data_IF_327688736244
#
_entry.id   IF_327688736244
#
_cell.length_a   1.000
_cell.length_b   1.000
_cell.length_c   1.000
_cell.angle_alpha   90.00
_cell.angle_beta   90.00
_cell.angle_gamma   90.00
#
_symmetry.space_group_name_H-M   'P 1'
#
loop_
_entity.id
_entity.type
_entity.pdbx_description
1 polymer ?
#
# COMPACT_ATOMS: atom_id res chain seq x y z
N UNK A 1 -22.33 30.44 25.62
CA UNK A 1 -21.18 31.18 25.90
C UNK A 1 -19.69 30.09 25.84
N UNK A 2 -19.12 31.07 25.09
CA UNK A 2 -17.80 30.63 24.54
C UNK A 2 -17.11 29.11 24.64
N UNK A 3 -16.80 28.31 23.31
CA UNK A 3 -15.46 28.76 22.93
C UNK A 3 -15.03 28.52 21.44
N UNK A 4 -15.70 29.73 20.97
CA UNK A 4 -14.92 29.87 19.10
C UNK A 4 -13.10 30.07 20.12
N UNK A 5 -12.73 29.51 19.90
CA UNK A 5 -11.12 28.85 19.51
C UNK A 5 -10.86 29.69 18.40
N UNK A 6 -10.20 30.73 18.23
CA UNK A 6 -10.02 31.48 17.18
C UNK A 6 -8.73 30.83 16.80
N UNK A 7 -9.62 30.00 15.47
CA UNK A 7 -8.81 29.59 14.30
C UNK A 7 -8.33 30.41 13.96
N UNK A 8 -6.58 30.76 13.63
CA UNK A 8 -6.25 31.65 13.06
C UNK A 8 -6.66 31.50 11.28
N UNK A 9 -7.47 31.78 10.34
CA UNK A 9 -8.28 31.92 9.56
C UNK A 9 -6.76 31.80 8.19
N UNK A 10 -5.68 31.53 8.92
CA UNK A 10 -4.54 31.41 7.85
C UNK A 10 -3.71 30.40 7.14
N UNK A 11 -4.20 29.80 6.22
CA UNK A 11 -4.24 28.31 5.64
C UNK A 11 -2.54 28.54 5.77
N UNK A 12 -1.68 27.01 6.09
CA UNK A 12 -0.75 26.79 6.89
C UNK A 12 -0.07 26.87 5.20
N UNK A 13 1.12 27.63 5.32
CA UNK A 13 2.51 27.10 4.36
C UNK A 13 2.81 25.91 3.88
N UNK A 14 2.36 25.14 2.70
CA UNK A 14 3.59 24.92 2.15
C UNK A 14 4.05 24.61 1.44
N UNK A 15 5.46 24.38 1.27
CA UNK A 15 6.41 24.37 -0.29
C UNK A 15 6.34 24.21 -0.88
N UNK A 16 6.13 24.12 -2.52
CA UNK A 16 5.51 23.80 -3.30
C UNK A 16 6.89 23.14 -3.82
N UNK A 17 7.98 23.73 -3.72
CA UNK A 17 9.13 22.74 -4.19
C UNK A 17 9.53 21.78 -3.92
N UNK A 18 9.66 21.67 -2.28
CA UNK A 18 9.95 20.61 -1.12
C UNK A 18 9.11 19.48 -1.62
N UNK A 19 7.45 19.72 -1.95
CA UNK A 19 6.87 18.05 -2.59
C UNK A 19 7.20 17.67 -3.18
N UNK A 20 7.99 18.26 -4.37
CA UNK A 20 8.73 17.31 -5.41
C UNK A 20 10.02 17.14 -5.04
N UNK A 21 11.13 18.33 -4.38
CA UNK A 21 12.47 17.82 -4.23
C UNK A 21 12.80 17.30 -2.78
N UNK A 22 11.83 16.95 -2.30
CA UNK A 22 12.14 16.57 -0.32
C UNK A 22 11.16 15.61 -0.09
N UNK A 23 11.52 14.09 -0.03
CA UNK A 23 10.54 13.11 0.03
C UNK A 23 10.02 12.84 1.66
N UNK A 24 10.71 13.93 3.05
CA UNK A 24 10.24 14.37 4.00
C UNK A 24 9.35 15.18 4.37
N UNK A 25 9.49 16.11 3.10
CA UNK A 25 8.67 17.08 2.93
C UNK A 25 7.24 16.85 2.69
N UNK A 26 7.43 16.09 1.65
CA UNK A 26 5.88 15.24 0.88
C UNK A 26 5.64 14.32 1.70
N UNK A 27 5.90 13.62 2.53
CA UNK A 27 5.38 12.79 3.65
C UNK A 27 4.61 13.32 4.60
N UNK A 28 5.21 14.43 5.25
CA UNK A 28 5.03 14.89 6.12
C UNK A 28 3.15 15.61 6.11
N UNK A 29 3.68 16.19 4.90
CA UNK A 29 2.38 17.41 4.23
C UNK A 29 1.27 16.02 4.00
N UNK A 30 1.35 14.81 3.26
CA UNK A 30 0.42 13.80 3.21
C UNK A 30 -0.30 13.39 4.76
N UNK A 31 0.99 12.95 5.58
CA UNK A 31 0.61 12.71 7.03
C UNK A 31 -0.48 13.87 7.75
N UNK A 32 0.20 15.36 7.12
CA UNK A 32 -1.05 16.11 8.13
C UNK A 32 -2.02 16.45 7.31
N UNK A 33 -1.98 15.92 5.79
CA UNK A 33 -3.53 16.37 5.61
C UNK A 33 -4.35 15.41 5.44
N UNK A 34 -3.74 14.03 5.81
CA UNK A 34 -4.54 12.71 5.93
C UNK A 34 -4.90 12.41 7.42
N UNK A 35 -4.43 13.51 8.38
CA UNK A 35 -4.63 13.34 9.68
C UNK A 35 -4.32 11.86 10.58
N UNK A 36 -2.51 11.61 9.66
CA UNK A 36 -1.90 10.70 10.39
C UNK A 36 -1.68 10.71 11.33
N UNK A 37 -1.99 10.04 12.96
CA UNK A 37 -1.90 10.15 13.90
C UNK A 37 -1.16 9.11 14.84
N UNK A 38 -0.41 9.71 16.06
CA UNK A 38 0.40 8.46 17.04
C UNK A 38 -1.58 7.27 17.28
N UNK A 39 -2.68 7.57 17.14
CA UNK A 39 -3.57 6.56 17.01
C UNK A 39 -3.54 5.98 16.20
N UNK A 40 -3.27 6.13 14.80
CA UNK A 40 -3.14 5.68 13.41
C UNK A 40 -1.96 4.37 13.64
N UNK A 41 -1.22 4.57 14.56
CA UNK A 41 -0.03 4.00 14.69
C UNK A 41 0.25 2.76 15.35
N UNK A 42 -0.83 3.14 16.61
CA UNK A 42 -1.05 2.47 17.64
C UNK A 42 -1.76 1.26 16.96
N UNK A 43 -2.87 1.99 16.15
CA UNK A 43 -3.92 0.98 15.52
C UNK A 43 -3.18 -0.51 14.51
N UNK A 44 -1.98 0.14 14.13
CA UNK A 44 -1.60 -0.34 13.08
C UNK A 44 -0.80 -1.41 13.40
N UNK A 45 0.19 -0.64 15.18
CA UNK A 45 0.85 -1.86 15.59
C UNK A 45 0.05 -2.95 16.41
N UNK A 46 -0.73 -2.46 16.85
CA UNK A 46 -1.33 -4.04 17.25
C UNK A 46 -2.70 -4.67 16.28
N UNK A 47 -2.71 -3.75 15.41
CA UNK A 47 -3.44 -4.47 13.99
C UNK A 47 -2.28 -5.81 12.84
N UNK A 48 -1.13 -5.32 13.41
CA UNK A 48 -0.06 -5.93 12.49
C UNK A 48 0.10 -7.53 12.08
N UNK A 49 0.13 -8.06 13.61
CA UNK A 49 -0.71 -9.53 13.59
C UNK A 49 -1.56 -10.21 12.93
N UNK A 50 -2.62 -9.19 12.48
CA UNK A 50 -3.90 -9.93 11.70
C UNK A 50 -3.15 -9.69 10.43
N UNK A 51 -2.87 -8.45 9.64
CA UNK A 51 -2.32 -8.38 8.07
C UNK A 51 -1.30 -9.33 8.14
N UNK A 52 -0.25 -9.52 8.72
CA UNK A 52 0.95 -10.76 8.34
C UNK A 52 0.29 -12.35 8.33
N UNK A 53 -0.92 -12.40 9.03
CA UNK A 53 -1.88 -13.94 8.87
C UNK A 53 -2.32 -13.86 7.83
N UNK A 54 -2.70 -12.97 6.92
CA UNK A 54 -3.55 -12.67 5.89
C UNK A 54 -2.29 -12.72 4.85
N UNK A 55 -1.29 -11.73 4.83
CA UNK A 55 -0.40 -12.00 3.78
C UNK A 55 -0.34 -13.43 2.39
N UNK A 56 -0.41 -14.99 3.43
CA UNK A 56 -0.32 -15.77 2.07
C UNK A 56 -1.42 -15.73 1.43
N UNK A 57 -2.83 -15.65 1.41
CA UNK A 57 -3.98 -15.43 0.99
C UNK A 57 -4.33 -14.47 0.45
N UNK A 58 -3.91 -13.21 0.60
CA UNK A 58 -3.74 -11.69 -0.17
C UNK A 58 -2.69 -12.13 -1.40
N UNK A 59 -1.99 -12.24 -1.32
CA UNK A 59 -0.83 -12.54 -2.38
C UNK A 59 -1.51 -13.34 -3.51
N UNK A 60 -1.86 -14.55 -2.99
CA UNK A 60 -2.82 -15.41 -4.19
C UNK A 60 -3.52 -14.93 -4.66
N UNK A 61 -4.90 -14.39 -4.11
CA UNK A 61 -5.84 -13.34 -4.67
C UNK A 61 -5.08 -12.36 -5.33
N UNK A 62 -4.30 -11.54 -5.07
CA UNK A 62 -3.36 -10.54 -6.23
C UNK A 62 -2.93 -11.28 -7.43
N UNK A 63 -1.73 -12.44 -7.35
CA UNK A 63 -1.37 -13.20 -8.37
C UNK A 63 -2.66 -13.23 -9.50
N UNK A 64 -3.44 -14.36 -8.98
CA UNK A 64 -4.95 -14.40 -9.34
C UNK A 64 -5.38 -13.77 -10.48
N UNK A 65 -5.44 -12.38 -9.68
CA UNK A 65 -6.30 -11.11 -10.35
C UNK A 65 -5.36 -10.80 -11.45
N UNK A 66 -4.08 -10.61 -10.89
CA UNK A 66 -3.44 -10.22 -12.12
C UNK A 66 -3.08 -10.68 -13.60
N UNK A 67 -3.52 -12.15 -13.24
CA UNK A 67 -3.55 -13.34 -14.12
C UNK A 67 -4.83 -13.06 -15.04
N UNK A 68 -6.08 -12.59 -14.61
CA UNK A 68 -7.22 -12.81 -14.91
C UNK A 68 -7.23 -11.88 -16.63
N UNK A 69 -6.91 -10.75 -16.44
CA UNK A 69 -7.05 -9.64 -17.52
C UNK A 69 -5.42 -9.67 -18.95
N UNK A 70 -5.40 -9.57 -19.69
CA UNK A 70 -3.69 -9.95 -20.36
C UNK A 70 -3.35 -8.71 -20.24
N UNK A 71 -3.78 -6.94 -20.53
CA UNK A 71 -3.10 -6.33 -20.01
C UNK A 71 -1.67 -6.50 -18.39
N UNK A 72 -2.48 -7.14 -17.61
CA UNK A 72 -1.70 -6.81 -16.38
C UNK A 72 -1.16 -8.46 -15.92
N UNK A 73 -1.19 -9.58 -17.19
CA UNK A 73 -0.64 -10.19 -17.08
C UNK A 73 0.67 -10.64 -17.78
N UNK A 74 1.18 -9.26 -18.87
CA UNK A 74 1.85 -9.25 -19.95
C UNK A 74 3.09 -8.57 -19.55
N UNK A 75 2.97 -7.93 -18.68
CA UNK A 75 4.19 -7.11 -17.64
C UNK A 75 4.97 -8.46 -17.42
N UNK A 76 4.54 -10.29 -16.99
CA UNK A 76 5.23 -10.94 -16.33
C UNK A 76 5.82 -11.45 -17.48
N UNK A 77 5.53 -11.21 -19.08
CA UNK A 77 6.30 -11.65 -20.31
C UNK A 77 7.62 -10.57 -20.36
N UNK A 78 6.86 -9.50 -21.17
CA UNK A 78 7.18 -8.57 -21.71
C UNK A 78 8.30 -7.41 -20.57
N UNK A 79 8.14 -7.71 -19.43
CA UNK A 79 8.64 -6.43 -18.25
C UNK A 79 7.90 -4.95 -18.41
N UNK A 80 6.88 -5.09 -19.21
CA UNK A 80 6.41 -3.71 -19.67
C UNK A 80 5.16 -3.83 -20.04
N UNK A 81 3.87 -3.20 -19.38
CA UNK A 81 2.62 -2.70 -19.62
C UNK A 81 1.70 -2.51 -21.37
N UNK A 82 3.05 -1.39 -21.69
CA UNK A 82 3.10 -0.54 -22.73
C UNK A 82 3.78 -1.40 -23.88
N UNK A 83 3.79 -2.41 -23.76
CA UNK A 83 4.92 -3.16 -25.23
C UNK A 83 4.10 -3.89 -25.65
N UNK A 84 3.55 -3.93 -27.18
CA UNK A 84 2.09 -5.18 -27.28
C UNK A 84 3.31 -5.67 -28.10
N UNK A 85 3.01 -6.86 -27.95
CA UNK A 85 3.97 -7.88 -28.34
C UNK A 85 2.91 -8.78 -29.37
N UNK A 86 2.61 -8.89 -30.84
CA UNK A 86 2.40 -9.34 -31.62
C UNK A 86 2.49 -10.91 -32.06
N UNK A 87 3.35 -11.56 -31.36
CA UNK A 87 4.23 -12.91 -31.64
C UNK A 87 3.69 -13.97 -30.93
N UNK A 88 3.59 -13.74 -29.51
CA UNK A 88 3.41 -14.78 -28.75
C UNK A 88 1.94 -14.86 -27.55
N UNK A 89 1.23 -16.29 -27.64
CA UNK A 89 0.03 -16.19 -26.95
C UNK A 89 0.16 -16.78 -25.62
N UNK A 90 1.15 -17.25 -25.11
CA UNK A 90 1.69 -18.07 -23.78
C UNK A 90 2.04 -16.73 -23.02
N UNK A 91 0.33 -17.22 -22.07
CA UNK A 91 1.12 -16.11 -20.64
C UNK A 91 1.22 -17.13 -19.34
N UNK A 92 1.87 -16.51 -18.65
CA UNK A 92 2.16 -17.63 -17.18
C UNK A 92 0.99 -17.88 -16.39
N UNK A 93 0.87 -19.05 -15.85
CA UNK A 93 -0.11 -19.83 -14.84
C UNK A 93 -0.02 -19.19 -13.56
N UNK A 94 -0.57 -19.57 -12.79
CA UNK A 94 -0.51 -19.09 -11.31
C UNK A 94 0.88 -20.06 -10.89
N UNK A 95 0.64 -21.32 -10.99
CA UNK A 95 1.95 -22.18 -11.04
C UNK A 95 3.74 -21.57 -11.37
N UNK A 96 3.61 -21.18 -12.49
CA UNK A 96 4.51 -20.50 -13.02
C UNK A 96 5.48 -20.30 -12.44
N UNK A 97 6.78 -20.87 -12.45
CA UNK A 97 8.10 -20.39 -10.97
C UNK A 97 8.45 -19.29 -11.26
N UNK A 98 8.36 -18.40 -12.11
CA UNK A 98 8.87 -17.18 -11.69
C UNK A 98 7.25 -15.95 -11.32
N UNK A 99 6.23 -16.56 -11.53
CA UNK A 99 4.82 -16.10 -10.64
C UNK A 99 4.82 -16.31 -9.54
N UNK A 100 5.09 -17.83 -8.68
CA UNK A 100 5.84 -18.19 -7.65
C UNK A 100 6.88 -17.18 -7.19
N UNK A 101 8.28 -16.92 -7.50
CA UNK A 101 9.42 -16.08 -7.35
C UNK A 101 8.53 -14.66 -6.76
N UNK A 102 8.17 -14.08 -7.86
CA UNK A 102 7.30 -13.09 -7.46
C UNK A 102 6.10 -12.88 -6.59
N UNK A 103 5.09 -13.65 -6.02
CA UNK A 103 4.56 -14.15 -5.09
C UNK A 103 5.31 -13.79 -3.43
N UNK A 104 6.54 -14.19 -3.34
CA UNK A 104 7.56 -14.17 -2.32
C UNK A 104 7.58 -12.92 -1.98
N UNK A 105 8.00 -12.05 -3.15
CA UNK A 105 8.51 -10.57 -2.96
C UNK A 105 7.31 -10.01 -2.35
N UNK A 106 6.43 -9.79 -2.72
CA UNK A 106 4.83 -8.96 -2.58
C UNK A 106 4.78 -9.57 -1.17
N UNK A 107 4.95 -11.26 -0.20
CA UNK A 107 4.45 -11.22 0.72
C UNK A 107 5.44 -10.68 1.61
N UNK A 108 6.92 -10.97 1.19
CA UNK A 108 7.77 -9.66 2.55
C UNK A 108 7.14 -8.08 2.15
N UNK A 109 6.86 -7.33 0.92
CA UNK A 109 6.05 -6.33 1.06
C UNK A 109 5.46 -5.99 1.60
N UNK A 110 4.37 -7.25 1.99
CA UNK A 110 3.50 -7.25 3.04
C UNK A 110 3.71 -6.96 4.59
N UNK A 111 4.78 -7.78 4.45
CA UNK A 111 5.22 -7.88 6.00
C UNK A 111 5.78 -6.42 6.26
N UNK A 112 6.64 -5.77 4.99
CA UNK A 112 7.35 -4.40 5.36
C UNK A 112 6.09 -3.19 5.16
N UNK A 113 4.85 -3.78 5.00
CA UNK A 113 4.02 -2.52 5.29
C UNK A 113 3.24 -2.86 6.88
N UNK A 114 3.69 -3.60 7.30
CA UNK A 114 3.54 -3.73 8.30
C UNK A 114 4.83 -3.17 9.95
N UNK A 115 6.04 -2.74 8.98
CA UNK A 115 6.99 -1.99 10.49
C UNK A 115 6.39 -0.78 10.44
N UNK A 116 7.21 0.15 11.55
CA UNK A 116 7.02 1.36 12.27
C UNK A 116 6.88 2.39 11.22
N UNK A 117 5.55 2.83 11.06
CA UNK A 117 5.19 3.53 10.32
C UNK A 117 6.14 5.20 10.68
N UNK A 118 6.66 5.60 11.90
CA UNK A 118 6.99 6.55 12.41
C UNK A 118 8.81 6.98 11.85
N UNK A 119 9.34 5.89 11.33
CA UNK A 119 10.79 5.68 10.95
C UNK A 119 10.42 6.08 9.29
N UNK A 120 11.60 7.06 9.36
CA UNK A 120 11.66 7.47 7.33
C UNK A 120 11.72 6.38 6.82
N UNK A 121 12.45 5.40 6.88
CA UNK A 121 12.81 4.35 6.12
C UNK A 121 11.80 3.25 5.80
N UNK A 122 10.58 3.42 6.88
CA UNK A 122 9.65 3.00 5.94
C UNK A 122 9.09 3.65 4.69
N UNK A 123 8.72 5.12 4.69
CA UNK A 123 8.45 5.86 3.39
C UNK A 123 9.61 5.73 1.96
N UNK A 124 10.97 5.71 2.72
CA UNK A 124 11.58 5.30 1.86
C UNK A 124 11.45 4.14 1.10
N UNK A 125 11.24 2.95 1.40
CA UNK A 125 11.37 2.04 1.14
C UNK A 125 9.66 2.03 0.20
N UNK A 126 8.59 2.50 0.54
CA UNK A 126 7.46 2.71 -0.32
C UNK A 126 7.50 3.59 -1.56
N UNK A 127 8.53 4.52 -1.23
CA UNK A 127 9.23 5.23 -2.68
C UNK A 127 9.76 4.82 -3.50
N UNK A 128 11.15 3.85 -2.84
CA UNK A 128 11.81 2.93 -4.06
C UNK A 128 11.06 2.07 -4.71
N UNK A 129 9.57 1.62 -3.90
CA UNK A 129 9.30 0.40 -4.74
C UNK A 129 8.43 0.69 -5.99
N UNK A 130 8.28 2.49 -5.77
CA UNK A 130 7.29 3.49 -6.75
C UNK A 130 8.42 3.38 -8.28
N UNK A 131 9.66 3.55 -7.75
CA UNK A 131 10.85 3.85 -8.88
C UNK A 131 11.13 2.48 -9.37
N UNK A 132 10.75 1.43 -8.60
CA UNK A 132 10.80 -0.10 -9.27
C UNK A 132 10.01 -0.40 -10.18
N UNK A 133 8.61 0.36 -9.81
CA UNK A 133 7.53 -0.11 -11.02
C UNK A 133 7.93 0.62 -12.69
N UNK A 134 8.25 1.36 -12.41
CA UNK A 134 9.14 2.61 -13.80
C UNK A 134 10.72 1.96 -14.57
N UNK A 135 11.29 1.16 -14.27
CA UNK A 135 12.07 0.51 -13.97
C UNK A 135 13.49 1.09 -13.60
N UNK A 136 13.11 2.16 -12.84
CA UNK A 136 14.45 2.36 -12.08
C UNK A 136 14.89 1.26 -10.71
N UNK A 137 16.13 1.54 -10.43
CA UNK A 137 16.89 0.89 -9.06
C UNK A 137 16.33 -1.06 -9.78
N UNK A 138 16.47 -1.13 -10.76
CA UNK A 138 16.21 -2.81 -10.73
C UNK A 138 17.26 -2.90 -12.07
N UNK A 139 18.32 -4.23 -11.49
CA UNK A 139 19.11 -5.12 -12.84
C UNK A 139 18.74 -4.85 -14.14
N UNK A 140 17.20 -5.64 -13.91
CA UNK A 140 16.19 -5.80 -15.45
C UNK A 140 15.03 -4.78 -15.19
N UNK A 141 15.26 -3.81 -16.12
CA UNK A 141 14.23 -2.80 -15.86
C UNK A 141 12.70 -3.52 -15.42
N UNK A 142 11.66 -2.81 -14.85
CA UNK A 142 10.11 -3.55 -15.20
C UNK A 142 9.47 -2.72 -14.98
N UNK A 143 8.38 -1.63 -15.73
CA UNK A 143 7.66 -1.03 -16.08
C UNK A 143 6.24 -0.88 -16.32
N UNK A 144 5.57 -0.79 -15.11
CA UNK A 144 4.13 -1.04 -14.85
C UNK A 144 3.07 0.59 -15.06
N UNK A 145 2.25 0.41 -16.03
CA UNK A 145 1.34 1.88 -16.03
C UNK A 145 0.92 1.94 -14.96
N UNK A 146 0.96 3.71 -14.31
CA UNK A 146 0.26 4.09 -13.27
C UNK A 146 -1.63 3.28 -12.94
N UNK A 147 -2.32 2.94 -13.99
CA UNK A 147 -3.49 2.45 -14.34
C UNK A 147 -3.87 1.21 -13.71
N UNK A 148 -2.80 0.44 -13.81
CA UNK A 148 -2.92 -1.06 -12.94
C UNK A 148 -2.17 -1.11 -11.72
N UNK A 149 -1.40 -0.41 -11.35
CA UNK A 149 -1.02 -0.45 -9.96
C UNK A 149 -2.09 0.48 -8.96
N UNK A 150 -2.89 1.67 -9.23
CA UNK A 150 -3.67 1.83 -8.75
C UNK A 150 -4.79 1.00 -8.43
N UNK A 151 -5.48 0.34 -9.48
CA UNK A 151 -6.13 -0.85 -9.24
C UNK A 151 -6.37 -1.43 -8.89
N UNK A 152 -4.44 -2.17 -8.57
CA UNK A 152 -4.28 -3.22 -7.74
C UNK A 152 -4.17 -3.18 -6.57
N UNK A 153 -3.94 -2.04 -5.98
CA UNK A 153 -3.65 -1.18 -4.70
C UNK A 153 -5.47 -0.93 -4.27
N UNK A 154 -6.56 -0.67 -5.22
CA UNK A 154 -7.70 -0.57 -4.37
C UNK A 154 -8.35 -1.93 -4.06
N UNK A 155 -7.43 -3.21 -4.73
CA UNK A 155 -8.31 -4.67 -5.07
C UNK A 155 -7.20 -4.78 -3.47
N UNK A 156 -6.10 -4.86 -3.16
CA UNK A 156 -5.83 -4.95 -2.17
C UNK A 156 -6.48 -4.35 -1.48
N UNK A 157 -6.67 -2.66 -0.77
CA UNK A 157 -7.76 -2.11 0.01
C UNK A 157 -8.79 -2.93 0.47
N UNK A 158 -9.29 -3.41 -0.45
CA UNK A 158 -10.44 -4.11 -0.47
C UNK A 158 -10.41 -5.79 0.32
N UNK A 159 -9.62 -6.41 -0.09
CA UNK A 159 -9.27 -7.99 0.84
C UNK A 159 -9.03 -7.47 1.93
N UNK A 160 -8.20 -6.50 2.10
CA UNK A 160 -7.99 -6.04 3.85
C UNK A 160 -9.17 -5.66 4.23
N UNK A 161 -9.94 -4.92 4.08
CA UNK A 161 -10.93 -4.06 4.28
C UNK A 161 -12.10 -5.33 4.99
N UNK A 162 -12.45 -6.68 3.68
CA UNK A 162 -13.28 -7.73 4.27
C UNK A 162 -12.79 -8.49 5.34
N UNK A 163 -11.38 -8.70 5.16
CA UNK A 163 -10.31 -9.44 6.31
C UNK A 163 -10.19 -8.79 7.80
N UNK A 164 -10.30 -7.39 7.95
CA UNK A 164 -10.70 -6.88 8.86
C UNK A 164 -11.87 -6.79 9.69
N UNK A 165 -13.29 -6.67 8.68
CA UNK A 165 -13.99 -6.64 9.12
C UNK A 165 -14.90 -8.17 9.48
N UNK A 166 -14.37 -9.07 8.61
CA UNK A 166 -15.23 -10.68 8.48
C UNK A 166 -14.41 -11.35 10.23
N UNK A 167 -13.48 -10.33 10.70
CA UNK A 167 -12.50 -11.00 11.75
C UNK A 167 -13.20 -11.10 13.46
N UNK A 168 -13.93 -12.37 13.64
CA UNK A 168 -14.64 -12.30 14.82
C UNK A 168 -14.22 -11.89 16.15
N UNK A 169 -12.93 -11.79 16.44
CA UNK A 169 -12.61 -11.71 17.72
C UNK A 169 -12.30 -9.95 17.79
N UNK A 170 -12.02 -9.10 16.80
CA UNK A 170 -11.96 -7.63 16.94
C UNK A 170 -12.85 -7.05 16.99
N UNK A 171 -12.70 -5.97 18.20
CA UNK A 171 -14.13 -5.09 17.85
C UNK A 171 -14.04 -4.28 16.97
N UNK A 172 -15.83 -3.75 16.68
CA UNK A 172 -16.24 -2.51 16.08
C UNK A 172 -15.45 -1.40 16.00
N UNK A 173 -15.21 -1.00 17.17
CA UNK A 173 -14.03 0.58 17.48
C UNK A 173 -12.87 -0.11 16.68
N UNK A 174 -12.16 -1.10 17.45
CA UNK A 174 -10.72 -1.24 16.43
C UNK A 174 -10.52 -1.51 15.33
N UNK A 175 -11.68 -2.48 14.72
CA UNK A 175 -12.04 -2.50 13.29
C UNK A 175 -12.39 -1.42 12.26
N UNK A 176 -12.68 -0.43 12.85
CA UNK A 176 -13.35 1.21 12.37
C UNK A 176 -11.52 1.98 12.31
N UNK A 177 -11.07 1.98 13.88
CA UNK A 177 -9.67 2.57 13.99
C UNK A 177 -8.47 1.76 12.86
N UNK A 178 -8.42 0.58 12.93
CA UNK A 178 -7.46 0.25 11.37
C UNK A 178 -7.58 -0.21 10.86
N UNK A 179 -9.00 0.14 9.81
CA UNK A 179 -9.21 0.41 8.56
C UNK A 179 -9.05 1.58 8.26
N UNK A 180 -9.19 2.59 9.67
CA UNK A 180 -8.74 4.21 8.96
C UNK A 180 -7.68 4.44 8.83
N UNK A 181 -6.83 4.03 9.87
CA UNK A 181 -5.33 3.53 9.72
C UNK A 181 -4.61 3.07 8.54
N UNK A 182 -4.82 2.02 8.19
CA UNK A 182 -4.23 1.27 6.96
C UNK A 182 -5.10 1.99 5.47
N UNK A 183 -5.88 2.29 5.57
CA UNK A 183 -6.34 3.34 4.14
C UNK A 183 -5.69 4.59 4.21
N UNK A 184 -5.02 5.39 5.45
CA UNK A 184 -4.12 6.00 5.11
C UNK A 184 -3.18 6.19 4.33
N UNK A 185 -2.74 4.91 5.06
CA UNK A 185 -1.16 3.86 4.50
C UNK A 185 -1.46 3.70 3.20
N UNK A 186 -1.77 3.40 2.79
CA UNK A 186 -2.50 2.96 1.55
C UNK A 186 -2.45 3.99 0.68
N UNK A 187 -3.39 5.07 0.92
CA UNK A 187 -2.80 6.51 0.03
C UNK A 187 -1.74 7.45 -0.38
N UNK A 188 -0.60 7.51 0.93
CA UNK A 188 0.63 7.49 0.76
C UNK A 188 1.23 6.91 0.06
N UNK A 189 1.01 5.33 0.21
CA UNK A 189 1.83 4.79 -0.68
C UNK A 189 1.58 5.12 -2.49
N UNK A 190 0.33 5.01 -2.28
CA UNK A 190 -0.87 5.06 -3.39
C UNK A 190 -0.24 6.86 -4.29
N UNK A 191 0.20 7.64 -3.88
CA UNK A 191 0.89 8.94 -3.86
C UNK A 191 2.28 8.75 -4.24
N UNK A 192 3.61 8.10 -3.58
CA UNK A 192 4.67 7.85 -3.56
C UNK A 192 4.71 6.88 -4.68
N UNK A 193 4.06 6.03 -5.29
CA UNK A 193 4.02 5.09 -6.42
C UNK A 193 3.55 6.21 -7.70
N UNK A 194 2.48 7.29 -7.43
CA UNK A 194 2.33 8.30 -8.61
C UNK A 194 3.04 9.42 -8.71
N UNK A 195 4.37 9.26 -7.93
CA UNK A 195 4.84 10.27 -8.38
C UNK A 195 5.83 10.55 -9.27
N UNK A 196 6.40 9.33 -9.59
CA UNK A 196 7.45 8.78 -10.53
C UNK A 196 6.94 8.63 -11.71
N UNK A 197 5.13 8.55 -12.00
CA UNK A 197 4.26 8.53 -13.63
C UNK A 197 3.57 9.98 -13.52
N UNK A 198 3.69 10.84 -12.91
CA UNK A 198 2.55 12.33 -13.30
C UNK A 198 3.99 12.97 -13.32
N UNK A 199 3.19 14.18 -14.24
CA UNK A 199 4.55 14.99 -14.85
C UNK A 199 4.63 16.39 -14.02
N UNK A 200 3.81 16.14 -12.97
CA UNK A 200 3.70 17.08 -12.00
C UNK A 200 4.97 17.54 -11.27
N UNK A 201 5.58 18.95 -10.88
CA UNK A 201 6.85 19.31 -10.58
C UNK A 201 7.90 19.38 -11.62
N UNK A 202 8.11 18.48 -12.86
CA UNK A 202 8.81 18.42 -13.57
C UNK A 202 9.81 19.90 -13.84
N UNK A 203 9.36 20.99 -13.67
CA UNK A 203 9.86 22.04 -13.53
C UNK A 203 11.34 21.83 -12.31
N UNK A 204 11.16 21.11 -11.60
CA UNK A 204 12.13 20.95 -10.38
C UNK A 204 13.03 19.49 -10.69
N UNK A 205 13.08 19.00 -11.73
CA UNK A 205 13.84 17.56 -12.10
C UNK A 205 15.19 17.55 -11.81
N UNK A 206 15.89 18.99 -12.06
CA UNK A 206 17.28 19.08 -12.10
C UNK A 206 17.49 19.13 -10.89
N UNK A 207 16.78 19.94 -9.90
CA UNK A 207 17.39 19.62 -8.49
C UNK A 207 17.10 18.64 -7.81
N UNK A 208 16.33 17.56 -8.05
CA UNK A 208 16.37 16.31 -7.27
C UNK A 208 17.94 15.41 -7.68
N UNK A 209 18.28 15.74 -8.95
CA UNK A 209 19.57 15.39 -9.02
C UNK A 209 20.68 15.33 -8.55
N UNK A 210 20.93 16.89 -8.08
CA UNK A 210 21.85 17.61 -7.36
C UNK A 210 21.18 17.50 -6.02
N UNK A 211 20.48 17.05 -4.92
CA UNK A 211 20.19 16.38 -3.72
C UNK A 211 21.08 15.35 -3.42
N UNK A 212 20.78 14.11 -4.54
CA UNK A 212 21.38 12.89 -4.91
C UNK A 212 22.69 12.60 -5.02
N UNK A 213 23.27 13.65 -5.66
CA UNK A 213 24.83 13.27 -5.71
C UNK A 213 24.95 14.14 -4.50
N UNK A 214 24.84 15.09 -3.58
CA UNK A 214 25.43 15.53 -1.98
C UNK A 214 25.09 14.20 -1.34
N UNK A 215 23.83 13.67 -0.99
CA UNK A 215 24.14 12.46 -0.51
C UNK A 215 25.10 11.40 -0.38
N UNK A 216 25.30 11.19 -1.76
CA UNK A 216 26.11 10.06 -1.98
C UNK A 216 27.76 10.67 -1.87
N UNK A 217 28.08 11.73 -2.02
CA UNK A 217 29.41 12.55 -1.74
C UNK A 217 29.78 12.15 -0.29
N UNK A 218 29.02 12.40 0.41
CA UNK A 218 28.82 11.94 2.25
C UNK A 218 28.91 10.63 2.53
N UNK A 219 29.06 10.01 1.65
CA UNK A 219 29.22 7.96 1.56
C UNK A 219 30.23 7.89 1.08
N UNK A 220 31.61 7.97 1.30
CA UNK A 220 32.61 7.54 0.45
C UNK A 220 33.75 6.88 1.56
N UNK A 221 34.47 6.18 1.20
CA UNK A 221 35.44 5.08 2.05
C UNK A 221 35.07 4.69 3.51
N UNK A 222 35.21 3.35 3.75
CA UNK A 222 36.29 2.26 3.30
C UNK A 222 36.03 0.83 2.86
N UNK A 223 36.78 -0.16 2.23
CA UNK A 223 36.96 -0.89 1.76
C UNK A 223 37.29 -1.44 0.29
N UNK A 224 38.26 -1.61 0.00
CA UNK A 224 38.75 -2.38 -1.81
C UNK A 224 39.01 -3.61 -1.43
N UNK A 225 38.98 -4.73 -2.05
CA UNK A 225 40.00 -5.46 -2.77
C UNK A 225 39.47 -7.16 -2.09
N UNK A 226 39.01 -7.62 -2.75
CA UNK A 226 39.48 -8.69 -3.12
C UNK A 226 39.17 -9.56 -4.75
N UNK A 227 39.68 -10.58 -5.26
CA UNK A 227 40.40 -10.63 -6.93
C UNK A 227 39.54 -11.85 -7.04
N UNK A 228 38.87 -11.76 -8.97
CA UNK A 228 38.72 -12.36 -9.70
C UNK A 228 39.09 -13.89 -9.46
N UNK A 229 37.76 -14.43 -10.10
CA UNK A 229 38.06 -15.76 -11.56
C UNK A 229 37.10 -16.36 -11.33
N UNK A 230 36.95 -16.77 -12.90
CA UNK A 230 35.56 -17.14 -13.82
C UNK A 230 35.17 -18.67 -14.06
N UNK A 231 33.84 -19.04 -13.84
CA UNK A 231 33.48 -19.89 -14.82
C UNK A 231 32.32 -20.60 -14.67
N UNK A 232 31.40 -19.97 -15.60
CA UNK A 232 29.65 -20.26 -16.29
C UNK A 232 29.04 -22.00 -15.39
N UNK A 233 28.04 -21.00 -14.36
CA UNK A 233 26.27 -21.89 -14.57
C UNK A 233 25.00 -20.40 -14.07
N UNK A 234 24.68 -20.53 -15.53
CA UNK A 234 23.52 -19.40 -14.48
C UNK A 234 22.28 -20.19 -14.02
N UNK A 235 22.91 -19.70 -12.78
CA UNK A 235 21.77 -19.89 -11.40
C UNK A 235 21.12 -18.76 -10.70
N UNK A 236 20.59 -17.78 -11.18
CA UNK A 236 20.24 -16.12 -10.56
C UNK A 236 20.03 -16.24 -9.02
N UNK A 237 20.30 -16.82 -8.12
CA UNK A 237 20.12 -16.40 -6.63
C UNK A 237 19.94 -14.78 -6.51
N UNK A 238 19.51 -14.15 -6.20
CA UNK A 238 19.60 -12.44 -5.75
C UNK A 238 20.35 -13.03 -3.87
N UNK A 239 21.00 -12.36 -3.78
CA UNK A 239 21.81 -12.06 -2.70
C UNK A 239 21.64 -11.28 -1.34
N UNK A 240 22.23 -12.39 -0.37
CA UNK A 240 21.36 -12.14 1.18
C UNK A 240 22.21 -10.98 1.71
N UNK A 241 21.43 -9.75 1.55
CA UNK A 241 21.70 -8.96 2.79
C UNK A 241 20.94 -9.54 4.03
N UNK A 242 21.20 -10.05 5.47
CA UNK A 242 20.58 -9.77 6.62
C UNK A 242 20.76 -11.51 6.90
N UNK A 243 21.97 -11.17 7.76
CA UNK A 243 22.25 -11.68 9.16
C UNK A 243 21.99 -10.72 10.42
N UNK A 244 21.87 -11.81 11.80
CA UNK A 244 21.67 -10.99 13.37
C UNK A 244 20.50 -10.57 13.21
N UNK A 245 19.46 -11.02 14.25
CA UNK A 245 18.62 -10.84 15.35
C UNK A 245 19.44 -11.90 16.29
N UNK A 246 20.02 -12.06 16.96
CA UNK A 246 20.37 -12.66 18.44
C UNK A 246 19.19 -12.74 19.16
N UNK A 247 19.12 -14.04 19.57
CA UNK A 247 17.54 -13.74 20.88
C UNK A 247 18.18 -14.24 22.50
N UNK A 248 17.38 -13.60 22.70
CA UNK A 248 17.58 -13.52 24.41
C UNK A 248 16.21 -13.49 24.92
N UNK A 249 15.94 -14.54 26.02
CA UNK A 249 15.02 -14.75 26.55
C UNK A 249 14.81 -13.99 27.48
N UNK A 250 13.81 -13.72 28.47
CA UNK A 250 13.24 -13.66 29.98
C UNK A 250 11.78 -13.79 29.85
N UNK A 251 11.80 -14.67 31.51
CA UNK A 251 11.13 -15.05 31.57
C UNK A 251 9.32 -14.25 32.94
N UNK A 252 8.16 -14.83 32.34
CA UNK A 252 7.07 -14.46 33.50
C UNK A 252 6.89 -13.38 34.21
N UNK A 253 5.84 -13.00 35.05
CA UNK A 253 5.02 -13.04 36.31
C UNK A 253 3.93 -12.45 35.86
N UNK A 254 2.81 -12.66 36.67
CA UNK A 254 1.93 -13.00 37.17
C UNK A 254 1.29 -11.53 37.73
N UNK A 255 -0.10 -11.30 37.78
CA UNK A 255 -0.56 -10.01 38.25
C UNK A 255 -2.18 -10.14 38.23
N UNK A 256 -2.89 -11.08 39.37
CA UNK A 256 -4.17 -10.34 38.85
C UNK A 256 -4.82 -9.41 39.80
N UNK A 257 -5.36 -8.70 39.01
CA UNK A 257 -6.91 -7.78 39.76
C UNK A 257 -8.30 -7.71 39.22
N UNK A 258 -9.38 -7.93 39.88
CA UNK A 258 -10.93 -8.24 39.70
C UNK A 258 -11.21 -7.17 39.65
N UNK A 259 -12.03 -6.73 38.93
CA UNK A 259 -13.81 -5.77 38.89
C UNK A 259 -14.12 -4.66 39.88
N UNK A 260 -14.38 -3.52 39.41
CA UNK A 260 -15.52 -3.00 39.64
C UNK A 260 -16.16 -2.31 38.33
N UNK A 261 -17.04 -2.13 37.62
CA UNK A 261 -18.01 -0.79 37.09
C UNK A 261 -18.10 -0.33 38.02
N UNK A 262 -18.76 0.97 37.72
CA UNK A 262 -20.60 2.08 37.44
C UNK A 262 -20.98 1.80 36.05
N UNK A 263 -22.46 1.87 35.68
CA UNK A 263 -23.05 2.03 34.77
C UNK A 263 -23.22 3.58 34.97
N UNK A 264 -23.46 4.19 34.21
CA UNK A 264 -24.80 5.57 33.63
C UNK A 264 -24.77 5.97 32.62
N UNK A 265 -26.12 5.64 31.96
CA UNK A 265 -26.82 6.14 30.49
C UNK A 265 -26.69 7.58 30.78
N UNK A 266 -26.66 8.05 29.29
CA UNK A 266 -27.25 8.99 28.43
C UNK A 266 -27.01 9.02 27.27
N UNK A 267 -27.69 9.14 26.52
CA UNK A 267 -27.25 8.82 24.57
C UNK A 267 -28.03 10.17 24.40
N UNK A 268 -27.00 10.61 23.41
CA UNK A 268 -27.38 12.30 22.82
C UNK A 268 -26.83 11.83 21.60
N UNK A 269 -28.11 11.55 20.36
CA UNK A 269 -27.99 10.82 19.20
C UNK A 269 -27.38 12.20 18.82
N UNK A 270 -26.01 11.97 17.60
CA UNK A 270 -25.82 12.93 16.81
C UNK A 270 -26.29 12.64 15.37
N UNK A 271 -27.02 13.04 15.04
CA UNK A 271 -27.64 13.23 13.78
C UNK A 271 -26.91 13.28 12.50
N UNK A 272 -26.94 12.32 11.55
CA UNK A 272 -26.24 11.75 10.36
C UNK A 272 -26.52 13.36 9.11
N UNK A 273 -26.09 14.07 8.58
CA UNK A 273 -26.54 14.67 7.81
C UNK A 273 -27.75 13.86 6.56
N UNK A 274 -27.26 12.48 6.83
CA UNK A 274 -27.86 11.98 5.09
C UNK A 274 -29.31 10.80 5.98
N UNK A 275 -29.46 10.69 7.26
CA UNK A 275 -30.86 10.76 7.55
C UNK A 275 -32.27 10.91 7.52
N UNK A 276 -32.16 11.74 6.12
CA UNK A 276 -33.29 12.05 5.41
C UNK A 276 -34.78 12.05 4.81
N UNK A 277 -35.26 10.94 4.84
CA UNK A 277 -35.90 9.90 4.55
C UNK A 277 -36.14 10.05 2.71
N UNK A 278 -36.30 9.87 2.03
CA UNK A 278 -36.71 9.58 0.72
C UNK A 278 -36.62 8.02 0.79
N UNK A 279 -38.26 7.90 0.51
CA UNK A 279 -39.36 7.22 0.25
C UNK A 279 -39.30 7.48 -1.56
N UNK A 280 -38.12 6.78 -2.43
CA UNK A 280 -38.87 6.28 -3.50
C UNK A 280 -38.77 4.54 -4.08
N UNK A 281 -40.06 4.51 -4.20
CA UNK A 281 -40.45 2.71 -4.49
C UNK A 281 -39.81 2.70 -6.21
N UNK A 282 -38.86 1.92 -6.44
CA UNK A 282 -38.70 1.32 -7.54
C UNK A 282 -39.12 0.19 -7.75
N UNK A 283 -40.18 -0.07 -8.38
CA UNK A 283 -40.67 -0.75 -9.10
C UNK A 283 -39.80 -1.46 -10.47
N UNK A 284 -39.14 -2.88 -10.31
CA UNK A 284 -38.52 -3.20 -10.94
C UNK A 284 -39.71 -3.70 -12.06
N UNK A 285 -39.93 -2.99 -13.48
CA UNK A 285 -40.41 -3.78 -14.40
C UNK A 285 -39.67 -4.57 -15.69
N UNK A 286 -39.84 -6.00 -15.11
CA UNK A 286 -39.31 -6.90 -15.62
C UNK A 286 -40.03 -6.84 -17.52
N UNK A 287 -39.22 -6.52 -18.56
CA UNK A 287 -39.54 -6.70 -20.28
C UNK A 287 -39.30 -7.75 -20.59
N UNK A 288 -40.65 -8.76 -20.33
CA UNK A 288 -40.93 -9.64 -20.76
C UNK A 288 -41.39 -9.36 -22.51
N UNK A 289 -40.39 -10.04 -23.62
CA UNK A 289 -41.18 -9.67 -24.97
C UNK A 289 -42.14 -10.41 -25.46
N UNK A 290 -43.19 -9.69 -26.04
CA UNK A 290 -44.91 -10.64 -26.80
C UNK A 290 -44.23 -11.65 -27.58
N UNK A 291 -44.79 -13.07 -26.76
CA UNK A 291 -45.24 -13.96 -27.59
C UNK A 291 -46.59 -13.51 -28.60
N UNK A 292 -46.66 -13.34 -29.85
CA UNK A 292 -47.72 -12.96 -30.33
C UNK A 292 -48.07 -14.35 -31.51
N UNK A 293 -49.29 -15.04 -30.94
CA UNK A 293 -49.63 -16.40 -31.89
C UNK A 293 -50.96 -15.83 -32.52
N UNK A 294 -51.15 -15.71 -33.44
CA UNK A 294 -52.09 -16.37 -34.57
C UNK A 294 -52.04 -16.13 -35.79
N UNK A 295 -52.53 -17.14 -36.67
CA UNK A 295 -53.52 -17.53 -37.44
C UNK A 295 -53.71 -16.30 -38.55
N UNK A 296 -53.48 -16.45 -40.01
CA UNK A 296 -54.23 -17.03 -41.30
C UNK A 296 -53.38 -17.97 -41.78
#
# INVERSE_FOLDING_TARGET
MVLQGKSSNVPRHVDRKALYTDLGARVHYLQQFLEFSEDDVAALNKGSKYIKALAPTLVDKVYAKLLENDITARVFRTRDTSLEDEEETTYPTFDSAYIQRRRMFLRWYMTKLCSDPTKPEFYEYLNKVGRMHIGKDRMLAFHVEYIHIGVCLGYIQDIILEAVFSHPQLTLAFKLALVKALSKVIWIQNDLFARWQVRDGEEFAEDETESVHENKEQHHDDSASYITRSNTQLSEAPSSIFSDTRSVDTTASHFTATMHAPSSSHSSHSACPFSGGFKQSFETKVWSGPDGKRGH
#
